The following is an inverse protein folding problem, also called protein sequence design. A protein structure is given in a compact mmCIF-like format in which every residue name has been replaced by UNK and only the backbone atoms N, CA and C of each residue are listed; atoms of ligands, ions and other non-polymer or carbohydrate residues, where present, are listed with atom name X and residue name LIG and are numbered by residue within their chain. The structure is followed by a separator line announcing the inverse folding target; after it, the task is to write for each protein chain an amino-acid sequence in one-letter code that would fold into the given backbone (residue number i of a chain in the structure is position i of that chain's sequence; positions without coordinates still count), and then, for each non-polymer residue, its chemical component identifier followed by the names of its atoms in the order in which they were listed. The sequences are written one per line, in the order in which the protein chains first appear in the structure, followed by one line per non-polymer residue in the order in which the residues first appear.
data_IF_102182576692
#
_entry.id   IF_102182576692
#
_cell.length_a   1.000
_cell.length_b   1.000
_cell.length_c   1.000
_cell.angle_alpha   90.00
_cell.angle_beta   90.00
_cell.angle_gamma   90.00
#
_symmetry.space_group_name_H-M   'P 1'
#
loop_
_entity.id
_entity.type
_entity.pdbx_description
1 polymer ?
#
# COMPACT_ATOMS: atom_id res chain seq x y z
N UNK A 1 19.98 -4.09 10.29
CA UNK A 1 20.02 -4.20 8.76
C UNK A 1 18.50 -4.28 8.11
N UNK A 2 18.21 -3.52 7.50
CA UNK A 2 16.83 -3.53 6.91
C UNK A 2 16.64 -4.47 6.04
N UNK A 3 15.47 -5.42 6.18
CA UNK A 3 14.96 -6.42 5.36
C UNK A 3 15.05 -6.69 4.19
N UNK A 4 15.18 -7.69 3.42
CA UNK A 4 14.42 -7.69 2.21
C UNK A 4 13.11 -7.65 1.91
N UNK A 5 12.76 -6.77 0.84
CA UNK A 5 11.18 -6.87 0.75
C UNK A 5 10.67 -8.21 0.52
N UNK A 6 8.96 -8.57 1.12
CA UNK A 6 8.21 -9.77 0.70
C UNK A 6 7.40 -9.31 -0.17
N UNK A 7 6.82 -10.21 -0.88
CA UNK A 7 5.95 -9.97 -2.00
C UNK A 7 4.58 -10.45 -1.53
N UNK A 8 3.80 -9.78 -2.03
CA UNK A 8 2.11 -10.10 -1.42
C UNK A 8 1.53 -9.92 -2.98
N UNK A 9 -0.28 -9.99 -2.32
CA UNK A 9 -0.66 -10.22 -3.86
C UNK A 9 -2.12 -9.71 -3.21
N UNK A 10 -2.97 -8.44 -3.54
CA UNK A 10 -4.45 -8.25 -3.19
C UNK A 10 -5.33 -8.22 -4.28
N UNK A 11 -6.86 -8.42 -4.35
CA UNK A 11 -7.42 -7.99 -5.21
C UNK A 11 -8.54 -6.85 -4.55
N UNK A 12 -8.69 -6.03 -5.76
CA UNK A 12 -9.49 -4.54 -5.54
C UNK A 12 -11.15 -5.04 -5.28
N UNK A 13 -11.92 -3.58 -4.83
CA UNK A 13 -13.45 -3.98 -5.68
C UNK A 13 -13.59 -4.24 -7.14
N UNK A 14 -13.25 -4.91 -7.92
CA UNK A 14 -13.36 -4.10 -9.08
C UNK A 14 -12.59 -6.03 -9.54
N UNK A 15 -11.96 -6.12 -9.08
CA UNK A 15 -11.59 -8.05 -9.12
C UNK A 15 -10.07 -7.90 -9.83
N UNK A 16 -9.54 -6.38 -9.81
CA UNK A 16 -8.18 -6.14 -10.39
C UNK A 16 -7.23 -6.97 -9.60
N UNK A 17 -6.31 -7.67 -10.21
CA UNK A 17 -4.99 -8.13 -9.18
C UNK A 17 -4.16 -7.59 -8.99
N UNK A 18 -3.35 -6.99 -7.79
CA UNK A 18 -2.18 -6.08 -7.17
C UNK A 18 -1.02 -7.25 -7.22
N UNK A 19 0.02 -6.61 -7.30
CA UNK A 19 1.04 -7.46 -6.36
C UNK A 19 1.50 -6.08 -5.76
N UNK A 20 2.51 -6.35 -4.78
CA UNK A 20 2.82 -6.09 -3.39
C UNK A 20 4.26 -5.90 -3.09
N UNK A 21 5.13 -5.31 -3.47
CA UNK A 21 6.71 -5.33 -2.79
C UNK A 21 6.69 -4.54 -1.52
N UNK A 22 6.88 -5.03 -0.32
CA UNK A 22 6.84 -4.38 0.82
C UNK A 22 7.87 -4.68 1.76
N UNK A 23 8.33 -3.95 2.70
CA UNK A 23 9.07 -4.15 4.17
C UNK A 23 8.20 -4.49 5.08
N UNK A 24 8.50 -5.69 5.94
CA UNK A 24 7.83 -6.91 6.24
C UNK A 24 7.79 -6.01 7.74
N UNK A 25 8.21 -5.41 8.49
CA UNK A 25 9.03 -4.81 9.57
C UNK A 25 8.29 -3.81 9.71
N UNK A 26 7.62 -2.67 8.48
CA UNK A 26 7.46 -1.36 8.12
C UNK A 26 5.45 -1.49 8.28
N UNK A 27 5.49 -1.99 6.97
CA UNK A 27 4.02 -1.77 6.62
C UNK A 27 3.22 -2.70 7.35
N UNK A 28 1.67 -2.19 7.44
CA UNK A 28 0.94 -3.05 8.09
C UNK A 28 -0.39 -3.45 7.51
N UNK A 29 -0.47 -2.63 6.48
CA UNK A 29 -2.06 -2.75 5.50
C UNK A 29 -1.57 -1.61 4.63
N UNK A 30 -2.29 -1.96 3.22
CA UNK A 30 -2.99 -1.19 2.02
C UNK A 30 -3.94 -1.35 2.10
N UNK A 31 -4.76 0.19 2.07
CA UNK A 31 -5.93 0.22 1.74
C UNK A 31 -6.18 1.07 0.67
N UNK A 32 -6.87 0.51 -1.18
CA UNK A 32 -7.61 0.87 -1.82
C UNK A 32 -8.85 1.49 -1.94
N UNK A 33 -8.94 2.95 -2.68
CA UNK A 33 -10.33 3.81 -2.73
C UNK A 33 -10.43 4.07 -3.54
N UNK A 34 -11.86 4.05 -4.19
CA UNK A 34 -12.17 4.09 -6.11
C UNK A 34 -13.75 4.82 -5.71
N UNK A 35 -14.01 5.33 -7.05
CA UNK A 35 -15.52 4.94 -6.69
C UNK A 35 -16.07 4.19 -7.95
N UNK A 36 -16.70 3.68 -7.70
CA UNK A 36 -17.49 2.47 -8.60
C UNK A 36 -17.97 2.60 -9.98
N UNK A 37 -18.37 2.17 -10.96
CA UNK A 37 -18.74 2.30 -12.25
C UNK A 37 -20.46 2.14 -11.65
N UNK A 38 -21.48 3.56 -12.19
CA UNK A 38 -22.86 3.64 -11.69
C UNK A 38 -23.27 4.25 -10.20
N UNK A 39 -21.54 4.59 -9.50
CA UNK A 39 -21.95 4.42 -8.29
C UNK A 39 -21.00 6.21 -7.90
N UNK A 40 -22.38 7.08 -7.22
CA UNK A 40 -21.58 8.18 -6.58
C UNK A 40 -20.39 8.12 -5.14
N UNK A 41 -20.97 7.40 -4.66
CA UNK A 41 -19.93 6.71 -3.12
C UNK A 41 -18.47 6.19 -3.68
N UNK A 42 -17.50 6.13 -2.54
CA UNK A 42 -16.29 6.19 -3.01
C UNK A 42 -16.26 4.31 -2.36
N UNK A 43 -15.54 3.31 -2.67
CA UNK A 43 -15.84 2.41 -1.99
C UNK A 43 -14.51 2.45 -1.50
N UNK A 44 -14.10 1.74 -0.25
CA UNK A 44 -12.61 1.45 0.08
C UNK A 44 -12.86 -0.23 0.86
N UNK A 45 -11.53 -0.72 0.32
CA UNK A 45 -11.03 -2.04 0.55
C UNK A 45 -9.76 -2.36 1.52
N UNK A 46 -9.48 -3.45 2.01
CA UNK A 46 -8.30 -3.36 2.44
C UNK A 46 -7.55 -4.51 1.27
N UNK A 47 -6.34 -4.16 0.85
CA UNK A 47 -5.87 -4.76 -0.73
C UNK A 47 -4.94 -5.80 0.31
N UNK A 48 -4.21 -5.25 1.04
CA UNK A 48 -3.71 -5.89 1.51
C UNK A 48 -3.19 -5.78 3.46
N UNK A 49 -3.28 -6.96 3.92
CA UNK A 49 -2.61 -6.83 5.07
C UNK A 49 -1.29 -7.98 5.70
N UNK A 50 -0.43 -7.06 6.33
CA UNK A 50 0.85 -7.84 6.57
C UNK A 50 0.42 -9.42 7.35
N UNK A 51 0.85 -10.45 7.33
CA UNK A 51 0.56 -11.65 8.42
C UNK A 51 1.46 -11.74 9.28
N UNK A 52 2.22 -10.86 9.78
CA UNK A 52 3.22 -10.27 10.63
C UNK A 52 2.19 -9.79 11.67
N UNK A 53 2.17 -10.65 12.60
CA UNK A 53 1.68 -9.76 13.88
C UNK A 53 2.15 -9.06 14.78
N UNK A 54 3.46 -8.80 14.56
CA UNK A 54 4.82 -7.91 15.11
C UNK A 54 5.70 -7.58 14.27
N UNK A 55 6.43 -6.88 14.24
CA UNK A 55 8.31 -6.44 13.71
C UNK A 55 8.82 -7.34 14.61
N UNK A 56 9.67 -7.87 13.41
CA UNK A 56 10.86 -8.83 13.90
C UNK A 56 11.88 -7.97 14.00
N UNK A 57 11.95 -6.77 13.68
CA UNK A 57 13.11 -5.67 14.09
C UNK A 57 12.92 -4.46 13.62
N UNK A 58 13.80 -3.74 14.25
CA UNK A 58 13.17 -2.16 13.60
C UNK A 58 13.33 -1.95 12.19
N UNK A 59 12.31 -0.95 11.52
CA UNK A 59 12.55 -0.58 10.54
C UNK A 59 13.80 0.04 10.01
N UNK A 60 13.63 0.09 8.79
CA UNK A 60 15.54 0.26 8.11
C UNK A 60 14.88 2.03 8.35
N UNK A 61 15.95 2.56 8.03
CA UNK A 61 15.87 4.34 7.81
C UNK A 61 15.48 4.56 6.57
N UNK A 62 15.17 4.02 5.74
CA UNK A 62 14.95 3.84 4.33
C UNK A 62 14.02 2.99 4.16
N UNK A 63 12.41 2.53 3.94
CA UNK A 63 11.87 1.78 3.69
C UNK A 63 11.14 2.03 2.29
N UNK A 64 10.91 1.23 1.33
CA UNK A 64 10.55 0.84 -0.08
C UNK A 64 9.21 0.35 0.01
N UNK A 65 7.94 0.72 -1.00
CA UNK A 65 7.36 -0.41 -1.05
C UNK A 65 6.41 0.09 -2.53
N UNK A 66 6.50 -1.08 -3.30
CA UNK A 66 5.52 -1.19 -4.61
C UNK A 66 4.28 -1.59 -4.70
N UNK A 67 3.68 -0.81 -5.56
CA UNK A 67 2.07 -1.25 -5.50
C UNK A 67 2.18 -1.28 -7.05
N UNK A 68 1.46 -2.68 -7.59
CA UNK A 68 1.31 -2.58 -9.43
C UNK A 68 0.12 -3.44 -9.51
N UNK A 69 -0.74 -2.80 -10.32
CA UNK A 69 -1.76 -3.79 -10.94
C UNK A 69 -1.27 -4.29 -11.86
N UNK A 70 -1.56 -5.74 -11.90
CA UNK A 70 -0.57 -7.00 -12.90
C UNK A 70 -1.34 -6.77 -14.41
N UNK A 71 -2.47 -5.96 -14.33
CA UNK A 71 -3.57 -5.18 -16.09
C UNK A 71 -2.30 -4.28 -16.25
N UNK A 72 -1.62 -3.98 -15.52
CA UNK A 72 -0.65 -2.63 -16.09
C UNK A 72 -1.45 -1.13 -15.86
N UNK A 73 -2.81 -1.45 -15.16
CA UNK A 73 -3.59 -0.18 -15.23
C UNK A 73 -2.66 0.92 -13.84
N UNK A 74 -1.85 0.57 -13.29
CA UNK A 74 -1.21 1.41 -12.49
C UNK A 74 0.44 0.89 -11.53
N UNK A 75 1.13 1.18 -11.65
CA UNK A 75 2.69 1.08 -11.02
C UNK A 75 3.52 2.16 -10.46
N UNK A 76 2.76 1.99 -8.72
CA UNK A 76 3.42 2.98 -8.42
C UNK A 76 4.75 2.35 -6.99
N UNK A 77 5.56 2.96 -7.03
CA UNK A 77 6.91 2.83 -6.50
C UNK A 77 7.12 3.78 -5.12
N UNK A 78 7.30 3.91 -3.74
CA UNK A 78 7.48 4.68 -2.61
C UNK A 78 8.22 4.23 -2.00
N UNK A 79 9.22 5.72 -1.31
CA UNK A 79 10.32 5.50 -0.56
C UNK A 79 10.47 6.52 0.02
N UNK A 80 9.98 5.88 1.84
CA UNK A 80 9.85 6.92 2.63
C UNK A 80 11.71 6.71 3.43
N UNK A 81 11.68 7.72 3.65
CA UNK A 81 13.23 8.02 5.20
C UNK A 81 12.87 8.19 6.09
N UNK A 82 12.86 7.72 6.80
CA UNK A 82 11.79 8.09 8.53
C UNK A 82 12.92 7.54 9.48
N UNK A 83 14.16 8.19 9.85
CA UNK A 83 15.09 8.29 10.85
C UNK A 83 14.63 7.71 12.07
N UNK A 84 13.71 8.71 12.29
CA UNK A 84 12.92 8.76 13.85
C UNK A 84 11.45 7.47 14.09
N UNK A 85 11.06 7.37 12.77
CA UNK A 85 9.69 6.45 13.10
C UNK A 85 8.93 7.11 13.39
N UNK A 86 8.65 8.27 13.00
CA UNK A 86 7.28 8.89 13.22
C UNK A 86 6.18 9.15 11.79
N UNK A 87 6.46 8.35 11.09
CA UNK A 87 5.14 8.19 9.23
C UNK A 87 4.54 7.51 9.99
N UNK A 88 2.96 7.38 10.05
CA UNK A 88 1.93 6.84 10.57
C UNK A 88 1.52 5.94 9.18
N UNK A 89 1.45 6.86 8.33
CA UNK A 89 1.12 6.32 6.76
C UNK A 89 1.57 6.97 5.65
N UNK A 90 1.35 6.64 4.55
CA UNK A 90 1.60 7.53 3.20
C UNK A 90 -0.14 7.45 2.37
N UNK A 91 0.12 8.47 1.91
CA UNK A 91 -1.34 8.33 1.10
C UNK A 91 -1.01 8.98 0.00
N UNK A 92 -1.06 7.90 -1.15
CA UNK A 92 -1.27 8.21 -2.48
C UNK A 92 -2.50 8.78 -3.27
N UNK A 93 -2.30 9.23 -3.96
CA UNK A 93 -3.88 9.66 -4.88
C UNK A 93 -3.62 9.83 -6.29
N UNK A 94 -3.92 9.16 -7.01
CA UNK A 94 -3.60 9.06 -8.67
C UNK A 94 -4.96 9.28 -9.19
N UNK A 95 -4.66 10.04 -10.74
CA UNK A 95 -6.11 10.65 -11.66
C UNK A 95 -5.47 9.34 -12.98
N UNK A 96 -5.96 9.03 -13.11
CA UNK A 96 -6.41 8.77 -15.13
C UNK A 96 -7.20 9.21 -15.30
N UNK A 97 -6.98 9.34 -16.90
CA UNK A 97 -8.28 10.38 -17.52
C UNK A 97 -8.52 8.78 -18.65
N UNK A 98 -9.69 8.53 -18.45
CA UNK A 98 -10.32 7.57 -19.73
C UNK A 98 -11.52 7.58 -20.57
N UNK A 99 -11.31 8.14 -21.74
CA UNK A 99 -12.41 9.46 -22.86
C UNK A 99 -12.61 10.44 -21.85
N UNK A 100 -13.64 10.53 -21.58
CA UNK A 100 -13.88 11.75 -20.69
C UNK A 100 -13.96 12.23 -19.55
N UNK A 101 -13.76 10.48 -18.62
CA UNK A 101 -14.25 10.64 -17.46
C UNK A 101 -12.53 10.81 -16.85
N UNK A 102 -12.46 11.21 -15.92
CA UNK A 102 -11.33 11.04 -14.61
C UNK A 102 -11.27 10.08 -13.75
N UNK A 103 -10.50 9.04 -13.62
CA UNK A 103 -10.47 7.98 -12.52
C UNK A 103 -9.71 8.53 -11.40
N UNK A 104 -10.01 8.73 -9.99
CA UNK A 104 -9.19 8.89 -8.79
C UNK A 104 -9.17 7.75 -7.86
N UNK A 105 -7.87 7.08 -7.94
CA UNK A 105 -8.04 6.05 -6.70
C UNK A 105 -6.84 6.87 -5.58
N UNK A 106 -7.15 6.54 -4.61
CA UNK A 106 -6.30 6.56 -3.54
C UNK A 106 -5.78 5.38 -2.46
N UNK A 107 -4.57 5.12 -2.51
CA UNK A 107 -4.07 4.27 -1.92
C UNK A 107 -3.77 5.14 -0.13
N UNK A 108 -3.94 4.07 0.74
CA UNK A 108 -3.03 4.30 1.70
C UNK A 108 -2.69 2.96 2.38
N UNK A 109 -1.45 3.27 2.81
CA UNK A 109 -0.20 2.54 2.91
C UNK A 109 -0.07 2.97 4.44
N UNK A 110 -0.45 2.06 5.82
CA UNK A 110 -0.29 2.21 6.92
C UNK A 110 0.65 1.48 7.26
N UNK A 111 1.72 2.55 7.99
CA UNK A 111 2.82 1.89 9.26
C UNK A 111 2.60 1.39 10.32
N UNK A 112 3.13 0.71 10.94
CA UNK A 112 3.05 0.09 12.35
C UNK A 112 2.85 -1.40 12.58
N UNK A 113 3.43 -2.02 12.55
CA UNK A 113 3.67 -3.20 13.23
C UNK A 113 3.87 -2.78 14.57
N UNK A 114 3.09 -3.47 15.37
CA UNK A 114 3.83 -4.06 17.42
C UNK A 114 5.61 -3.77 16.99
N UNK A 115 6.02 -2.99 17.98
CA UNK A 115 7.92 -3.29 17.96
C UNK A 115 8.01 -4.89 18.21
N UNK A 116 9.17 -5.37 18.57
CA UNK A 116 9.93 -6.40 18.72
C UNK A 116 9.69 -6.86 20.04
N UNK A 117 9.02 -7.80 20.59
CA UNK A 117 9.43 -8.40 22.32
C UNK A 117 10.48 -8.21 22.49
N UNK A 118 10.88 -7.63 23.83
CA UNK A 118 12.09 -7.67 24.26
C UNK A 118 12.73 -8.59 24.95
#
# INVERSE_FOLDING_TARGET
MARHNREARGVDQLGTLWRISYQPDWLSRIKISRQLPGDRRRSMVTLFRNPARRAEASPGKTVRTGVSAVDGSADIRISVEDPDGVVESVVVVTRKKRGRKSEVVKYVLESRLPPPRS
#
